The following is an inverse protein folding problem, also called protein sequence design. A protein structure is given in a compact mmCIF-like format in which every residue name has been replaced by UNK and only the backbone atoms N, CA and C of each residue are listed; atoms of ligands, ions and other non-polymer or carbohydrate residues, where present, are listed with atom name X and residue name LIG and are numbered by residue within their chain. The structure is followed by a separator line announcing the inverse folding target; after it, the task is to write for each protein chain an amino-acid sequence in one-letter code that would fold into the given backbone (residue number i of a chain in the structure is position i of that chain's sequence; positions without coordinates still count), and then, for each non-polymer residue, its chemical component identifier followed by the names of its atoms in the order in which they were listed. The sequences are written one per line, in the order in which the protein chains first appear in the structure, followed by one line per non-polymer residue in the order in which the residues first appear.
data_IF_567697037851
#
_entry.id   IF_567697037851
#
_cell.length_a   1.000
_cell.length_b   1.000
_cell.length_c   1.000
_cell.angle_alpha   90.00
_cell.angle_beta   90.00
_cell.angle_gamma   90.00
#
_symmetry.space_group_name_H-M   'P 1'
#
loop_
_entity.id
_entity.type
_entity.pdbx_description
1 polymer ?
#
# COMPACT_ATOMS: atom_id res chain seq x y z
N UNK A 1 19.62 -10.11 21.04
CA UNK A 1 18.46 -11.06 20.17
C UNK A 1 17.71 -9.83 19.98
N UNK A 2 17.42 -9.01 19.18
CA UNK A 2 16.18 -8.68 18.05
C UNK A 2 14.83 -9.49 18.61
N UNK A 3 14.16 -8.90 18.91
CA UNK A 3 12.97 -9.10 19.68
C UNK A 3 12.52 -8.81 18.07
N UNK A 4 11.73 -10.27 17.87
CA UNK A 4 10.81 -10.12 16.27
C UNK A 4 9.65 -8.84 16.47
N UNK A 5 10.28 -7.82 15.88
CA UNK A 5 9.38 -6.45 16.07
C UNK A 5 7.98 -7.18 14.92
N UNK A 6 6.84 -7.18 15.25
CA UNK A 6 5.79 -7.02 14.67
C UNK A 6 5.67 -5.68 13.42
N UNK A 7 5.78 -5.67 12.17
CA UNK A 7 5.77 -4.89 11.47
C UNK A 7 4.27 -4.51 10.65
N UNK A 8 3.42 -4.94 11.54
CA UNK A 8 2.16 -4.75 11.03
C UNK A 8 1.95 -2.75 11.25
N UNK A 9 1.25 -2.45 10.47
CA UNK A 9 0.86 -0.88 10.41
C UNK A 9 2.26 -0.19 10.21
N UNK A 10 3.07 -0.76 9.45
CA UNK A 10 4.72 0.13 9.14
C UNK A 10 5.09 0.15 7.69
N UNK A 11 5.30 1.64 7.57
CA UNK A 11 5.92 1.00 5.45
C UNK A 11 7.21 0.49 5.93
N UNK A 12 6.99 -0.28 4.42
CA UNK A 12 8.72 -0.43 4.02
C UNK A 12 8.88 0.34 3.07
N UNK A 13 10.07 1.40 2.89
CA UNK A 13 10.83 2.36 2.16
C UNK A 13 11.61 1.45 0.99
N UNK A 14 11.43 1.14 -0.12
CA UNK A 14 12.38 0.31 -0.97
C UNK A 14 13.81 1.53 -1.16
N UNK A 15 14.83 0.90 -0.82
CA UNK A 15 15.98 1.16 -0.67
C UNK A 15 16.59 1.46 -2.11
N UNK A 16 17.69 2.32 -2.52
CA UNK A 16 18.13 2.05 -4.13
C UNK A 16 19.32 1.25 -4.42
N UNK A 17 18.64 -0.24 -3.97
CA UNK A 17 19.51 -1.24 -4.14
C UNK A 17 18.08 -1.97 -4.94
N UNK A 18 16.91 -2.01 -4.92
CA UNK A 18 15.85 -2.43 -5.59
C UNK A 18 15.73 -1.56 -7.25
N UNK A 19 16.79 -1.86 -8.31
CA UNK A 19 16.92 -1.08 -9.13
C UNK A 19 15.41 -1.69 -10.24
N UNK A 20 14.65 -2.07 -10.01
CA UNK A 20 13.56 -2.55 -11.02
C UNK A 20 12.57 -3.03 -10.50
N UNK A 21 11.26 -3.65 -11.55
CA UNK A 21 10.07 -3.90 -11.29
C UNK A 21 9.55 -3.00 -10.46
N UNK A 22 8.20 -3.99 -9.65
CA UNK A 22 6.87 -2.79 -9.14
C UNK A 22 7.63 -2.43 -7.71
N UNK A 23 8.55 -2.78 -7.20
CA UNK A 23 9.25 -2.60 -6.18
C UNK A 23 10.61 -1.09 -5.89
N UNK A 24 10.76 -0.75 -7.49
CA UNK A 24 11.33 0.12 -7.69
C UNK A 24 11.11 1.42 -7.04
N UNK A 25 11.83 2.20 -5.84
CA UNK A 25 10.94 3.68 -5.32
C UNK A 25 9.04 3.14 -4.93
N UNK A 26 8.91 1.86 -4.34
CA UNK A 26 7.97 1.84 -3.55
C UNK A 26 7.90 1.65 -2.55
N UNK A 27 6.51 2.32 -1.91
CA UNK A 27 6.11 2.60 -0.69
C UNK A 27 5.33 1.31 -0.52
N UNK A 28 5.43 -0.02 0.85
CA UNK A 28 4.83 -0.43 1.20
C UNK A 28 3.93 -0.46 2.54
N UNK A 29 2.67 -0.62 2.52
CA UNK A 29 2.08 -0.55 4.10
C UNK A 29 2.24 -1.92 4.12
N UNK A 30 2.28 -2.62 5.34
CA UNK A 30 2.57 -3.77 5.96
C UNK A 30 1.15 -3.75 6.56
N UNK A 31 0.41 -4.58 6.39
CA UNK A 31 -0.75 -5.03 6.55
C UNK A 31 -1.81 -5.67 7.67
N UNK A 32 -0.40 -7.10 7.45
CA UNK A 32 -0.49 -8.37 8.68
C UNK A 32 0.83 -8.86 8.76
N UNK A 33 1.25 -9.06 9.75
CA UNK A 33 2.79 -9.86 9.87
C UNK A 33 1.85 -11.12 10.64
N UNK A 34 2.51 -12.47 11.06
CA UNK A 34 2.28 -13.14 11.38
C UNK A 34 3.29 -15.08 11.32
N UNK A 35 2.80 -15.49 11.51
CA UNK A 35 3.52 -16.91 11.88
C UNK A 35 3.80 -17.49 10.35
N UNK A 36 2.62 -17.27 9.76
CA UNK A 36 2.72 -17.57 8.41
C UNK A 36 3.72 -16.80 7.01
N UNK A 37 3.89 -15.90 7.38
CA UNK A 37 4.67 -14.76 6.61
C UNK A 37 3.87 -12.92 6.64
N UNK A 38 4.18 -12.27 5.57
CA UNK A 38 3.66 -10.74 6.01
C UNK A 38 2.59 -10.62 4.35
N UNK A 39 1.40 -9.80 4.66
CA UNK A 39 0.97 -9.15 3.81
C UNK A 39 0.94 -7.76 3.71
N UNK A 40 1.48 -7.24 2.29
CA UNK A 40 1.71 -5.52 2.26
C UNK A 40 0.77 -5.26 0.95
N UNK A 41 0.62 -3.97 0.90
CA UNK A 41 -0.12 -3.35 -0.62
C UNK A 41 1.31 -2.18 -0.80
N UNK A 42 1.41 -2.13 -1.92
CA UNK A 42 2.05 -0.88 -2.70
C UNK A 42 1.35 0.27 -2.61
N UNK A 43 1.36 1.21 -2.39
CA UNK A 43 0.97 2.18 -2.38
C UNK A 43 0.91 3.62 -2.61
N UNK A 44 1.89 3.38 -4.15
CA UNK A 44 2.51 4.57 -4.36
C UNK A 44 2.46 4.41 -5.98
N UNK A 45 1.96 3.53 -6.19
CA UNK A 45 2.51 3.08 -7.80
C UNK A 45 0.50 2.71 -8.45
N UNK A 46 0.15 4.32 -9.40
CA UNK A 46 -0.86 4.50 -9.30
C UNK A 46 -1.11 4.05 -10.82
N UNK A 47 -2.47 3.29 -10.95
CA UNK A 47 -2.52 2.86 -12.59
C UNK A 47 -2.98 4.10 -13.32
N UNK A 48 -2.52 4.30 -14.36
CA UNK A 48 -3.48 5.81 -14.95
C UNK A 48 -3.71 5.22 -16.04
N UNK A 49 -3.91 4.02 -16.59
CA UNK A 49 -4.75 3.42 -17.56
C UNK A 49 -6.40 3.47 -17.30
N UNK A 50 -6.43 3.51 -15.88
CA UNK A 50 -8.05 3.36 -15.80
C UNK A 50 -8.40 4.04 -14.54
N UNK A 51 -9.25 4.24 -14.31
CA UNK A 51 -9.60 4.92 -12.86
C UNK A 51 -11.09 3.77 -11.85
N UNK A 52 -11.28 4.08 -11.12
CA UNK A 52 -12.03 4.09 -9.75
C UNK A 52 -13.81 3.71 -10.52
N UNK A 53 -14.29 4.54 -10.82
CA UNK A 53 -15.18 4.59 -11.40
C UNK A 53 -15.58 3.56 -12.57
N UNK A 54 -14.28 3.83 -13.23
CA UNK A 54 -14.26 2.40 -14.45
C UNK A 54 -14.53 1.26 -14.32
N UNK A 55 -13.60 0.83 -13.07
CA UNK A 55 -13.39 -0.36 -12.71
C UNK A 55 -14.98 -1.17 -11.94
N UNK A 56 -15.41 -0.03 -10.96
CA UNK A 56 -17.24 -0.22 -10.42
C UNK A 56 -17.26 -0.72 -11.69
N UNK A 57 -18.01 0.09 -12.55
CA UNK A 57 -18.90 -0.25 -13.84
C UNK A 57 -18.12 -1.44 -14.75
N UNK A 58 -17.11 -1.84 -14.70
CA UNK A 58 -17.01 -3.09 -15.08
C UNK A 58 -17.13 -4.08 -14.21
N UNK A 59 -18.05 -4.44 -12.36
CA UNK A 59 -18.46 -4.70 -11.67
C UNK A 59 -19.90 -4.79 -11.82
N UNK A 60 -20.18 -3.63 -12.44
CA UNK A 60 -21.85 -3.47 -12.87
C UNK A 60 -22.25 -3.21 -11.05
N UNK A 61 -21.22 -1.96 -10.94
CA UNK A 61 -21.90 -1.21 -9.46
C UNK A 61 -22.17 0.14 -10.34
N UNK A 62 -23.30 0.77 -10.15
CA UNK A 62 -23.72 1.92 -10.39
C UNK A 62 -22.75 3.36 -9.49
N UNK A 63 -21.96 3.83 -10.27
CA UNK A 63 -21.45 5.45 -9.62
C UNK A 63 -22.01 6.31 -9.75
N UNK A 64 -22.37 7.05 -8.38
CA UNK A 64 -23.28 8.14 -8.41
C UNK A 64 -21.88 9.39 -7.86
N UNK A 65 -20.87 9.19 -7.17
CA UNK A 65 -20.01 9.99 -7.14
C UNK A 65 -18.87 10.36 -8.33
N UNK A 66 -19.03 11.68 -8.47
CA UNK A 66 -17.97 12.31 -9.72
C UNK A 66 -16.61 11.56 -9.00
N UNK A 67 -16.05 12.32 -8.18
CA UNK A 67 -14.71 12.16 -7.48
C UNK A 67 -14.00 10.53 -8.16
N UNK A 68 -15.11 9.77 -7.99
CA UNK A 68 -14.30 8.47 -8.18
C UNK A 68 -13.73 8.17 -9.87
N UNK A 69 -14.25 9.61 -10.82
CA UNK A 69 -13.92 9.20 -12.13
C UNK A 69 -12.14 9.32 -12.24
N UNK A 70 -12.12 10.42 -11.14
CA UNK A 70 -11.08 10.68 -10.91
C UNK A 70 -9.78 10.57 -9.99
N UNK A 71 -10.67 9.12 -9.21
CA UNK A 71 -9.30 8.33 -8.29
C UNK A 71 -8.56 7.31 -9.08
N UNK A 72 -7.55 6.92 -9.21
CA UNK A 72 -6.70 6.25 -9.72
C UNK A 72 -6.68 4.70 -8.77
N UNK A 73 -6.98 3.84 -9.03
CA UNK A 73 -6.40 3.12 -8.64
C UNK A 73 -5.10 2.47 -8.32
N UNK A 74 -4.52 1.57 -7.59
CA UNK A 74 -3.11 1.52 -7.31
C UNK A 74 -2.73 -0.18 -7.69
N UNK A 75 -1.39 0.00 -8.25
CA UNK A 75 -1.17 -1.54 -8.48
C UNK A 75 -0.40 -2.00 -7.22
N UNK A 76 -0.96 -2.58 -6.47
CA UNK A 76 -0.85 -3.22 -4.80
C UNK A 76 0.15 -3.89 -4.69
N UNK A 77 0.63 -4.96 -5.94
CA UNK A 77 1.62 -5.62 -5.60
C UNK A 77 1.58 -6.90 -6.98
N UNK A 78 2.62 -7.73 -6.83
CA UNK A 78 2.79 -8.52 -8.29
C UNK A 78 1.94 -10.02 -7.93
N UNK A 79 1.14 -10.45 -6.56
CA UNK A 79 0.50 -11.23 -5.98
C UNK A 79 -0.87 -11.18 -6.48
N UNK A 80 -1.87 -11.84 -7.38
CA UNK A 80 -3.27 -11.59 -6.90
C UNK A 80 -4.31 -10.38 -7.94
N UNK A 81 -3.52 -10.10 -8.79
CA UNK A 81 -3.37 -8.92 -9.54
C UNK A 81 -4.93 -8.73 -9.98
N UNK A 82 -5.90 -9.74 -9.83
CA UNK A 82 -7.62 -9.66 -10.07
C UNK A 82 -7.90 -9.16 -9.22
N UNK A 83 -7.68 -9.32 -7.81
CA UNK A 83 -7.51 -8.99 -6.16
C UNK A 83 -7.75 -7.73 -5.97
N UNK A 84 -9.33 -7.40 -6.12
CA UNK A 84 -9.28 -5.73 -5.40
C UNK A 84 -8.82 -5.59 -3.80
N UNK A 85 -7.98 -4.88 -3.34
CA UNK A 85 -7.68 -4.65 -1.67
C UNK A 85 -8.21 -2.89 -1.28
N UNK A 86 -9.23 -2.98 -0.46
CA UNK A 86 -9.57 -1.40 -0.79
C UNK A 86 -8.79 -1.09 1.13
N UNK A 87 -8.17 -0.32 0.94
CA UNK A 87 -7.78 0.18 2.39
C UNK A 87 -7.79 1.23 2.50
N UNK A 88 -8.70 1.41 4.16
CA UNK A 88 -9.71 2.55 4.48
C UNK A 88 -9.42 2.83 5.66
N UNK A 89 -10.23 4.13 6.26
CA UNK A 89 -10.51 4.61 7.19
C UNK A 89 -11.96 4.15 7.59
N UNK A 90 -12.31 3.80 9.25
CA UNK A 90 -13.51 3.88 9.77
C UNK A 90 -13.53 2.12 10.42
N UNK A 91 -14.54 1.38 10.18
CA UNK A 91 -14.91 -0.09 11.00
C UNK A 91 -14.64 -1.17 10.04
N UNK A 92 -14.35 -2.33 10.05
CA UNK A 92 -14.43 -3.55 9.39
C UNK A 92 -16.09 -3.85 9.52
N UNK A 93 -16.63 -2.88 9.01
CA UNK A 93 -18.10 -3.55 9.13
C UNK A 93 -18.86 -4.28 7.43
N UNK A 94 -17.94 -4.75 6.98
CA UNK A 94 -18.10 -5.27 5.61
C UNK A 94 -17.61 -6.83 5.49
N UNK A 95 -17.91 -7.70 4.83
CA UNK A 95 -17.97 -9.12 5.12
C UNK A 95 -16.33 -9.85 4.78
N UNK A 96 -15.96 -9.32 3.95
CA UNK A 96 -14.41 -9.46 4.24
C UNK A 96 -13.32 -8.04 4.21
N UNK A 97 -13.96 -7.86 6.12
CA UNK A 97 -12.89 -6.94 6.26
C UNK A 97 -12.54 -7.45 7.87
N UNK A 98 -11.21 -6.45 8.12
CA UNK A 98 -10.37 -6.90 9.33
C UNK A 98 -9.84 -5.34 9.32
N UNK A 99 -9.43 -5.29 10.44
CA UNK A 99 -8.78 -3.73 11.57
C UNK A 99 -7.25 -4.23 11.00
N UNK A 100 -6.93 -3.52 10.35
CA UNK A 100 -4.99 -3.00 10.62
C UNK A 100 -4.93 -2.32 11.85
N UNK A 101 -5.27 -1.24 12.33
CA UNK A 101 -5.63 -0.29 13.88
C UNK A 101 -7.00 -0.37 13.86
N UNK A 102 -6.86 0.62 15.01
CA UNK A 102 -8.31 0.92 15.18
C UNK A 102 -8.61 1.81 14.47
N UNK A 103 -8.52 2.79 13.52
CA UNK A 103 -8.52 3.55 12.10
C UNK A 103 -8.67 3.16 10.83
N UNK A 104 -7.82 1.98 10.91
CA UNK A 104 -7.61 1.45 9.70
C UNK A 104 -7.40 -0.13 8.97
N UNK A 105 -8.76 -0.17 8.23
CA UNK A 105 -8.83 -1.34 7.57
C UNK A 105 -8.19 -1.57 6.91
N UNK A 106 -8.93 -3.08 6.41
CA UNK A 106 -8.78 -3.59 4.53
C UNK A 106 -9.76 -4.63 4.45
N UNK A 107 -10.44 -4.31 3.48
CA UNK A 107 -11.79 -4.82 3.17
C UNK A 107 -11.40 -5.63 1.57
N UNK A 108 -12.00 -6.70 1.18
CA UNK A 108 -11.88 -7.28 -0.05
C UNK A 108 -13.35 -7.58 -0.81
N UNK A 109 -14.39 -7.46 -0.16
CA UNK A 109 -15.60 -8.06 0.02
C UNK A 109 -16.41 -6.86 -1.29
N UNK A 110 -17.06 -7.13 -1.79
CA UNK A 110 -17.39 -5.92 -3.24
C UNK A 110 -18.83 -4.91 -2.57
N UNK A 111 -19.18 -5.52 -0.80
CA UNK A 111 -20.31 -4.71 -0.36
C UNK A 111 -19.70 -3.02 -0.22
N UNK A 112 -18.46 -3.14 0.25
CA UNK A 112 -17.84 -1.94 0.50
C UNK A 112 -17.33 -1.27 -0.86
N UNK A 113 -17.26 -1.59 -2.00
CA UNK A 113 -17.57 -1.18 -3.70
C UNK A 113 -18.81 -0.28 -3.63
N UNK A 114 -19.76 -1.04 -2.86
CA UNK A 114 -21.21 -0.32 -3.53
C UNK A 114 -21.13 1.00 -2.75
N UNK A 115 -20.85 0.64 -1.52
CA UNK A 115 -21.08 1.86 0.06
C UNK A 115 -20.08 3.30 -1.21
N UNK A 116 -18.96 2.61 -1.32
CA UNK A 116 -18.39 3.53 -1.88
C UNK A 116 -18.57 4.19 -2.74
N UNK A 117 -19.25 3.82 -3.64
CA UNK A 117 -20.09 4.18 -5.03
C UNK A 117 -20.96 5.39 -4.65
N UNK A 118 -22.03 4.71 -3.92
CA UNK A 118 -23.24 5.81 -3.27
C UNK A 118 -22.20 6.63 -2.43
N UNK A 119 -21.24 6.86 -1.72
CA UNK A 119 -20.71 8.05 -1.20
C UNK A 119 -20.53 7.94 0.23
N UNK A 120 -21.15 6.73 1.07
CA UNK A 120 -21.39 6.41 2.26
C UNK A 120 -20.27 5.14 2.80
N UNK A 121 -20.26 5.34 4.23
CA UNK A 121 -19.69 4.50 5.03
C UNK A 121 -17.98 4.62 4.94
N UNK A 122 -17.47 5.34 4.20
CA UNK A 122 -15.59 5.69 4.11
C UNK A 122 -15.47 7.06 3.61
N UNK A 123 -14.39 7.63 4.47
CA UNK A 123 -14.06 8.89 4.58
C UNK A 123 -12.86 8.67 3.14
N UNK A 124 -11.49 7.77 3.41
CA UNK A 124 -10.75 7.91 2.95
C UNK A 124 -10.42 6.35 2.68
N UNK A 125 -10.29 6.30 1.45
CA UNK A 125 -9.74 4.94 0.83
C UNK A 125 -8.63 4.67 -0.15
N UNK A 126 -7.78 3.78 -0.45
CA UNK A 126 -7.43 3.13 -1.55
C UNK A 126 -7.71 1.85 -2.38
N UNK A 127 -7.69 2.07 -3.89
CA UNK A 127 -8.00 0.76 -4.09
C UNK A 127 -6.86 0.23 -4.79
N UNK A 128 -6.49 -0.92 -4.16
CA UNK A 128 -4.80 -1.70 -4.94
C UNK A 128 -5.70 -2.83 -5.33
N UNK A 129 -5.17 -3.44 -6.78
CA UNK A 129 -5.19 -4.20 -7.58
C UNK A 129 -3.60 -5.27 -6.78
N UNK A 130 -4.00 -6.58 -6.27
CA UNK A 130 -2.98 -7.19 -6.39
C UNK A 130 -2.33 -7.29 -4.68
N UNK A 131 -1.28 -7.69 -4.01
CA UNK A 131 -0.48 -7.16 -3.29
C UNK A 131 0.88 -7.75 -3.05
N UNK A 132 1.47 -7.18 -2.45
CA UNK A 132 2.99 -7.97 -1.85
C UNK A 132 2.89 -9.17 -0.71
N UNK A 133 3.37 -10.12 -0.90
CA UNK A 133 3.57 -10.68 0.37
C UNK A 133 4.78 -11.67 0.17
N UNK A 134 5.60 -11.98 1.74
CA UNK A 134 6.50 -12.02 1.99
C UNK A 134 6.67 -13.66 3.00
N UNK A 135 7.26 -14.64 2.38
CA UNK A 135 7.45 -15.86 3.32
C UNK A 135 7.57 -15.73 4.57
N UNK A 136 7.61 -16.57 5.42
CA UNK A 136 7.78 -16.12 7.33
C UNK A 136 9.84 -16.29 7.03
N UNK A 137 9.85 -14.72 7.72
CA UNK A 137 11.35 -14.86 7.70
C UNK A 137 12.14 -14.05 6.45
N UNK A 138 11.51 -13.93 5.42
CA UNK A 138 12.06 -13.21 4.00
C UNK A 138 12.27 -12.07 4.19
N UNK A 139 11.20 -11.40 4.77
CA UNK A 139 11.24 -10.18 4.58
C UNK A 139 12.47 -8.91 5.54
N UNK A 140 12.34 -9.75 6.89
CA UNK A 140 13.31 -9.92 7.70
C UNK A 140 14.99 -9.60 7.11
N UNK A 141 14.78 -11.00 6.06
CA UNK A 141 16.43 -11.09 5.49
C UNK A 141 16.25 -9.86 4.47
N UNK A 142 15.66 -9.39 3.62
CA UNK A 142 15.84 -8.50 2.55
C UNK A 142 16.07 -7.35 3.69
N UNK A 143 14.94 -6.92 4.71
CA UNK A 143 15.10 -6.00 5.74
C UNK A 143 17.11 -6.14 6.13
N UNK A 144 17.55 -7.19 6.52
CA UNK A 144 19.08 -7.43 6.92
C UNK A 144 20.10 -6.77 5.56
N UNK A 145 19.67 -7.31 4.02
CA UNK A 145 20.33 -6.94 3.23
C UNK A 145 19.98 -5.34 2.67
N UNK A 146 19.21 -4.79 3.60
CA UNK A 146 19.02 -3.19 3.14
C UNK A 146 18.59 -2.91 1.65
N UNK A 147 17.68 -3.57 1.94
CA UNK A 147 16.34 -3.65 0.60
C UNK A 147 15.56 -2.63 1.13
N UNK A 148 15.33 -2.73 2.24
CA UNK A 148 13.84 -1.84 2.81
C UNK A 148 14.49 -1.16 3.88
N UNK A 149 14.28 -0.32 4.24
CA UNK A 149 13.86 0.47 5.81
C UNK A 149 12.56 0.56 5.80
N UNK A 150 12.46 0.41 7.49
CA UNK A 150 10.84 0.88 8.21
C UNK A 150 11.01 1.96 8.59
N UNK A 151 9.47 2.08 8.34
CA UNK A 151 9.24 3.50 8.65
C UNK A 151 7.51 3.39 9.39
N UNK A 152 7.62 3.90 11.00
CA UNK A 152 6.08 3.79 11.34
C UNK A 152 5.30 4.45 10.44
N UNK A 153 3.88 3.66 10.15
CA UNK A 153 3.01 4.32 9.38
C UNK A 153 2.03 5.78 10.18
N UNK A 154 1.82 6.47 8.92
CA UNK A 154 0.80 7.62 9.37
C UNK A 154 -0.33 7.93 8.25
N UNK A 155 -1.32 8.91 8.27
CA UNK A 155 -2.51 8.75 7.90
C UNK A 155 -2.13 9.92 7.16
N UNK A 156 -1.49 10.45 7.17
CA UNK A 156 -0.93 11.51 6.04
C UNK A 156 -0.32 10.98 4.54
N UNK A 157 0.91 9.88 4.56
CA UNK A 157 1.15 8.92 3.91
C UNK A 157 0.51 8.22 3.28
N UNK A 158 -0.87 7.72 3.79
CA UNK A 158 -1.97 6.84 3.55
C UNK A 158 -2.57 7.31 2.38
N UNK A 159 -3.15 8.52 3.00
CA UNK A 159 -4.51 9.04 2.52
C UNK A 159 -4.15 10.17 1.96
N UNK A 160 -3.49 11.49 2.35
CA UNK A 160 -3.47 12.93 2.12
C UNK A 160 -1.86 13.14 0.94
N UNK A 161 -1.06 12.64 1.08
CA UNK A 161 0.09 12.90 -0.21
C UNK A 161 -0.31 12.51 -1.37
N UNK A 162 0.10 12.89 -2.78
CA UNK A 162 0.09 12.45 -3.63
C UNK A 162 0.95 11.46 -3.48
N UNK A 163 0.37 10.07 -4.28
CA UNK A 163 0.69 8.84 -4.96
C UNK A 163 2.57 8.43 -5.30
N UNK A 164 2.66 9.81 -6.43
CA UNK A 164 4.23 10.02 -7.16
C UNK A 164 5.40 10.35 -5.76
N UNK A 165 4.57 11.27 -4.55
CA UNK A 165 5.46 12.14 -3.99
C UNK A 165 5.58 10.74 -2.74
N UNK A 166 4.84 10.02 -1.99
CA UNK A 166 4.39 9.21 -0.86
C UNK A 166 6.08 8.32 -0.62
N UNK A 167 7.16 8.10 -1.71
CA UNK A 167 8.59 7.39 -1.34
C UNK A 167 9.01 8.11 -1.10
N UNK A 168 9.07 9.44 -1.50
CA UNK A 168 10.26 10.18 -1.41
C UNK A 168 9.72 11.02 0.26
N UNK A 169 8.43 11.44 0.03
CA UNK A 169 8.08 12.00 1.43
C UNK A 169 8.20 11.09 2.87
N UNK A 170 8.01 9.96 2.68
CA UNK A 170 8.88 8.96 3.56
C UNK A 170 9.96 8.66 3.86
N UNK A 171 11.01 8.63 2.68
CA UNK A 171 12.63 9.17 3.13
C UNK A 171 12.83 9.88 4.09
N UNK A 172 12.34 11.18 3.54
CA UNK A 172 12.72 12.30 4.26
C UNK A 172 12.00 11.85 6.18
N UNK A 173 11.08 11.25 6.26
CA UNK A 173 10.62 11.61 7.34
C UNK A 173 12.02 10.51 8.15
N UNK A 174 12.19 9.53 7.62
CA UNK A 174 12.94 8.86 7.95
C UNK A 174 14.53 9.32 7.42
N UNK A 175 14.98 10.36 7.69
CA UNK A 175 16.20 11.07 7.75
C UNK A 175 16.92 10.44 6.40
N UNK A 176 16.61 9.78 5.58
CA UNK A 176 17.76 9.29 4.41
C UNK A 176 17.28 10.08 3.15
N UNK A 177 18.59 10.35 2.70
CA UNK A 177 18.57 10.94 1.29
C UNK A 177 19.25 9.86 -0.07
N UNK A 178 17.90 9.55 -0.87
CA UNK A 178 18.86 8.83 -1.36
C UNK A 178 19.31 8.94 -2.48
N UNK A 179 19.05 10.72 -2.77
CA UNK A 179 20.42 10.98 -4.36
C UNK A 179 21.71 10.83 -3.52
N UNK A 180 22.01 11.05 -2.27
CA UNK A 180 23.16 10.57 -1.54
C UNK A 180 23.66 9.42 -2.09
N UNK A 181 22.85 8.72 -1.43
CA UNK A 181 23.37 6.80 -1.49
C UNK A 181 23.39 6.18 -2.87
N UNK A 182 22.79 6.86 -4.08
CA UNK A 182 23.26 6.77 -5.32
C UNK A 182 24.46 7.25 -6.02
N UNK A 183 25.05 8.07 -5.23
CA UNK A 183 26.50 8.36 -6.22
C UNK A 183 28.12 8.28 -4.95
N UNK A 184 27.68 7.23 -4.07
CA UNK A 184 28.75 6.18 -3.67
C UNK A 184 28.87 4.88 -3.82
N UNK A 185 28.10 4.42 -4.82
CA UNK A 185 27.68 2.93 -5.33
C UNK A 185 28.56 3.51 -6.65
N UNK A 186 28.73 4.09 -7.80
CA UNK A 186 29.65 4.35 -8.55
C UNK A 186 30.80 4.81 -8.83
N UNK A 187 31.56 4.78 -7.03
CA UNK A 187 33.39 4.72 -7.71
C UNK A 187 33.97 3.52 -6.76
N UNK A 188 33.79 2.76 -7.16
CA UNK A 188 34.84 1.05 -6.73
C UNK A 188 35.02 0.76 -7.88
#
# INVERSE_FOLDING_TARGET
MSKNQNLTNHFLIASPNIDGGIFYQSLVYICRQDQQGTLGLVVNKPIETSNVAKLFEELNIDVTITDLHRKLPLDGGPMNPEVGFVLHTGQPDWVSSFAITENVCITTSKDILQSIAGGQGVEHFELCLGHASWGKGQLEEEINQGDWFVLPASMGLLFDIEHKNRWQVAAQQLGVDFNKLSTDIGHA
#
